data_IF_550239084543
#
_entry.id   IF_550239084543
#
_cell.length_a   1.000
_cell.length_b   1.000
_cell.length_c   1.000
_cell.angle_alpha   90.00
_cell.angle_beta   90.00
_cell.angle_gamma   90.00
#
_symmetry.space_group_name_H-M   'P 1'
#
loop_
_entity.id
_entity.type
_entity.pdbx_description
1 polymer ?
#
# COMPACT_ATOMS: atom_id res chain seq x y z
N UNK A 1 -13.30 24.12 -3.27
CA UNK A 1 -13.80 23.48 -2.72
C UNK A 1 -13.65 24.05 -1.78
N UNK A 2 -14.89 24.20 -0.60
CA UNK A 2 -14.73 24.81 0.95
C UNK A 2 -15.16 23.87 1.97
N UNK A 3 -14.02 23.34 2.49
CA UNK A 3 -14.00 22.32 3.07
C UNK A 3 -14.36 22.96 4.27
N UNK A 4 -15.04 22.40 5.16
CA UNK A 4 -15.92 23.45 6.40
C UNK A 4 -14.71 23.68 7.80
N UNK A 5 -15.23 24.54 8.03
CA UNK A 5 -13.74 25.09 9.20
C UNK A 5 -13.15 24.67 10.29
N UNK A 6 -15.01 23.91 10.43
CA UNK A 6 -14.62 22.60 11.63
C UNK A 6 -14.15 21.70 11.75
N UNK A 7 -13.31 21.01 10.27
CA UNK A 7 -13.00 20.39 10.29
C UNK A 7 -11.44 20.13 10.42
N UNK A 8 -10.75 20.69 10.08
CA UNK A 8 -9.38 21.64 10.54
C UNK A 8 -9.17 22.33 11.68
N UNK A 9 -9.37 21.57 12.84
CA UNK A 9 -8.67 21.88 14.13
C UNK A 9 -7.39 22.08 14.40
N UNK A 10 -6.90 22.83 14.86
CA UNK A 10 -5.47 23.05 15.46
C UNK A 10 -5.55 21.79 16.31
N UNK A 11 -4.36 20.88 16.14
CA UNK A 11 -3.40 20.15 16.98
C UNK A 11 -4.45 18.77 16.22
N UNK A 12 -5.46 18.43 15.58
CA UNK A 12 -5.88 17.91 15.19
C UNK A 12 -4.83 16.99 13.90
N UNK A 13 -5.26 15.80 13.93
CA UNK A 13 -3.94 14.47 13.52
C UNK A 13 -4.27 14.23 11.84
N UNK A 14 -4.15 14.72 10.37
CA UNK A 14 -4.60 14.35 9.48
C UNK A 14 -3.61 13.97 8.31
N UNK A 15 -4.32 13.28 7.51
CA UNK A 15 -3.51 12.69 6.22
C UNK A 15 -3.95 13.20 5.09
N UNK A 16 -2.88 13.79 4.27
CA UNK A 16 -3.46 14.35 3.10
C UNK A 16 -3.11 13.57 1.78
N UNK A 17 -3.73 13.82 0.86
CA UNK A 17 -2.99 13.46 -0.53
C UNK A 17 -2.88 14.50 -1.46
N UNK A 18 -2.15 14.69 -2.09
CA UNK A 18 -1.98 15.68 -3.46
C UNK A 18 -2.36 15.19 -4.56
N UNK A 19 -2.85 15.89 -5.29
CA UNK A 19 -3.60 15.99 -6.58
C UNK A 19 -2.82 15.52 -7.85
N UNK A 20 -1.48 16.21 -7.10
CA UNK A 20 -0.17 15.29 -8.45
C UNK A 20 -0.55 13.81 -8.64
N UNK A 21 -0.96 13.49 -7.39
CA UNK A 21 -1.00 11.92 -7.12
C UNK A 21 0.78 11.99 -6.14
N UNK A 22 0.95 10.90 -5.93
CA UNK A 22 2.09 10.70 -4.56
C UNK A 22 1.52 10.24 -3.12
N UNK A 23 2.79 10.40 -2.21
CA UNK A 23 2.43 9.35 -1.11
C UNK A 23 1.66 10.68 -0.28
N UNK A 24 1.48 9.59 0.99
CA UNK A 24 0.31 10.35 1.88
C UNK A 24 0.92 11.11 3.19
N UNK A 25 0.89 12.24 3.22
CA UNK A 25 1.51 13.28 4.22
C UNK A 25 0.60 13.33 5.10
N UNK A 26 1.43 12.73 6.29
CA UNK A 26 0.91 12.54 8.09
C UNK A 26 1.46 13.67 8.55
N UNK A 27 0.53 14.50 9.49
CA UNK A 27 0.88 15.20 10.46
C UNK A 27 -0.41 15.61 11.14
N UNK A 28 -0.06 16.59 12.16
CA UNK A 28 -1.06 17.27 12.97
C UNK A 28 -1.05 19.37 12.22
N UNK A 29 -2.77 18.98 12.35
CA UNK A 29 -2.90 20.49 11.63
C UNK A 29 -2.39 21.48 12.65
N UNK A 30 -1.05 22.33 12.58
CA UNK A 30 -0.68 23.80 13.43
C UNK A 30 -1.84 24.84 12.99
N UNK A 31 -2.14 25.07 11.64
CA UNK A 31 -2.73 26.53 11.29
C UNK A 31 -3.03 26.26 9.90
N UNK A 32 -4.08 26.86 9.72
CA UNK A 32 -4.98 27.17 8.38
C UNK A 32 -5.50 28.67 8.49
N UNK A 33 -4.56 28.70 7.14
CA UNK A 33 -4.91 30.44 6.88
C UNK A 33 -4.82 30.48 5.57
N UNK A 34 -5.65 31.35 4.73
CA UNK A 34 -5.81 32.09 3.93
C UNK A 34 -5.52 30.47 2.51
N UNK A 35 -6.19 29.46 2.47
CA UNK A 35 -5.71 28.37 1.95
C UNK A 35 -4.66 27.61 1.89
N UNK A 36 -4.24 28.08 3.25
CA UNK A 36 -2.68 27.20 3.51
C UNK A 36 -3.14 26.32 4.46
N UNK A 37 -2.58 25.14 4.67
CA UNK A 37 -2.38 24.35 5.83
C UNK A 37 -1.13 23.83 6.14
N UNK A 38 -0.64 24.18 7.01
CA UNK A 38 0.50 24.06 8.30
C UNK A 38 0.16 22.75 8.97
N UNK A 39 1.16 21.23 8.54
CA UNK A 39 1.03 20.51 9.14
C UNK A 39 2.37 20.21 10.09
N UNK A 40 2.40 19.46 11.17
CA UNK A 40 3.77 19.16 12.27
C UNK A 40 3.98 17.64 10.91
N UNK A 41 5.10 17.40 10.59
CA UNK A 41 5.37 16.17 9.97
C UNK A 41 7.19 15.57 10.67
N UNK A 42 7.06 14.43 10.35
CA UNK A 42 8.30 13.80 11.09
C UNK A 42 10.12 14.61 10.89
N UNK A 43 9.96 14.83 9.42
CA UNK A 43 10.89 15.64 8.96
C UNK A 43 10.91 17.57 9.33
N UNK A 44 10.29 17.66 9.81
CA UNK A 44 9.37 19.30 10.16
C UNK A 44 8.46 19.75 9.51
N UNK A 45 8.29 21.09 9.90
CA UNK A 45 6.88 22.15 9.34
C UNK A 45 7.02 21.77 7.99
N UNK A 46 5.85 21.08 7.31
CA UNK A 46 5.16 21.32 6.19
C UNK A 46 4.42 22.13 5.94
N UNK A 47 4.16 22.87 4.89
CA UNK A 47 3.48 23.82 3.92
C UNK A 47 2.66 23.09 2.91
N UNK A 48 0.96 23.18 2.91
CA UNK A 48 0.26 22.41 1.96
C UNK A 48 -0.82 23.74 1.31
N UNK A 49 -0.71 23.62 0.03
CA UNK A 49 -2.23 24.56 -0.43
C UNK A 49 -3.20 23.29 -0.59
N UNK A 50 -4.47 23.85 0.61
CA UNK A 50 -5.49 23.36 0.53
C UNK A 50 -6.40 22.85 -1.45
N UNK A 51 -6.18 23.74 -2.26
CA UNK A 51 -6.56 23.35 -3.67
C UNK A 51 -5.41 22.19 -4.39
N UNK A 52 -4.75 22.01 -3.67
CA UNK A 52 -3.51 21.16 -3.83
C UNK A 52 -3.80 19.71 -3.54
N UNK A 53 -4.74 19.83 -2.65
CA UNK A 53 -5.33 18.33 -1.83
C UNK A 53 -6.56 17.21 -2.65
N UNK A 54 -5.89 16.67 -3.26
CA UNK A 54 -7.02 15.24 -3.25
C UNK A 54 -7.77 15.11 -2.56
N UNK A 55 -7.42 14.59 -1.65
CA UNK A 55 -7.84 13.69 -0.43
C UNK A 55 -7.23 13.79 1.15
N UNK A 56 -8.29 14.31 1.98
CA UNK A 56 -7.72 14.56 3.42
C UNK A 56 -8.82 13.26 4.22
N UNK A 57 -7.71 12.86 4.77
CA UNK A 57 -8.48 12.08 5.81
C UNK A 57 -8.17 12.61 7.65
N UNK A 58 -9.70 12.80 8.02
CA UNK A 58 -9.73 12.97 9.70
C UNK A 58 -10.10 12.41 10.07
N UNK A 59 -9.41 12.62 11.87
CA UNK A 59 -9.02 11.49 13.04
C UNK A 59 -8.30 10.04 13.00
N UNK A 60 -7.02 10.48 11.69
CA UNK A 60 -5.49 9.22 12.21
C UNK A 60 -6.31 7.87 12.32
N UNK A 61 -7.72 7.67 11.07
CA UNK A 61 -7.51 6.39 10.88
C UNK A 61 -6.53 5.73 9.80
N UNK A 62 -5.57 6.92 9.40
CA UNK A 62 -4.60 6.47 9.06
C UNK A 62 -3.10 6.08 9.73
N UNK A 63 -3.35 7.14 11.25
CA UNK A 63 -1.76 7.00 12.31
C UNK A 63 -1.78 6.14 13.48
N UNK A 64 -3.29 4.69 12.80
CA UNK A 64 -3.29 3.46 13.89
C UNK A 64 -1.47 2.59 13.36
N UNK A 65 -0.51 3.19 12.79
CA UNK A 65 0.75 2.29 12.51
C UNK A 65 1.42 3.50 13.16
N UNK A 66 2.67 2.93 14.14
CA UNK A 66 3.52 3.89 14.51
C UNK A 66 3.47 5.27 15.35
N UNK A 67 3.06 4.59 16.84
CA UNK A 67 3.92 5.34 17.79
C UNK A 67 4.19 4.24 18.52
N UNK A 68 5.76 4.18 18.96
CA UNK A 68 5.95 3.51 20.13
C UNK A 68 6.39 4.69 20.92
N UNK A 69 6.25 5.34 22.14
CA UNK A 69 6.72 6.26 23.09
C UNK A 69 8.07 5.75 23.39
N UNK A 70 9.41 6.36 23.43
CA UNK A 70 10.45 5.95 23.95
C UNK A 70 10.15 6.69 25.26
N UNK A 71 10.36 6.13 26.20
CA UNK A 71 10.59 5.86 28.24
C UNK A 71 11.75 5.25 28.07
N UNK A 72 13.10 4.90 28.60
CA UNK A 72 13.83 4.07 28.61
C UNK A 72 14.53 3.57 30.20
N UNK A 73 13.32 2.45 30.16
CA UNK A 73 14.02 1.30 31.46
C UNK A 73 13.20 0.34 31.30
N UNK A 74 13.71 -0.40 31.17
CA UNK A 74 13.81 -2.25 31.51
C UNK A 74 14.26 -2.97 30.93
N UNK A 75 15.67 -3.50 30.82
CA UNK A 75 16.24 -4.36 31.05
C UNK A 75 15.63 -5.86 31.08
N UNK A 76 14.62 -6.21 30.30
CA UNK A 76 14.28 -7.80 30.38
C UNK A 76 14.70 -8.71 28.99
N UNK A 77 15.96 -9.21 29.46
CA UNK A 77 15.97 -10.95 28.91
C UNK A 77 15.72 -10.61 27.06
N UNK A 78 16.32 -11.77 26.31
CA UNK A 78 16.13 -12.03 25.27
C UNK A 78 15.37 -13.48 25.47
N UNK A 79 14.26 -13.67 25.23
CA UNK A 79 13.60 -15.37 24.83
C UNK A 79 13.60 -15.48 23.40
N UNK A 80 14.74 -16.25 22.89
CA UNK A 80 14.96 -17.18 21.84
C UNK A 80 13.73 -18.21 22.04
N UNK A 81 12.84 -17.27 20.49
CA UNK A 81 11.77 -17.66 20.12
C UNK A 81 11.51 -16.85 18.64
N UNK A 82 12.66 -16.23 18.16
CA UNK A 82 12.12 -15.75 16.52
C UNK A 82 12.21 -16.99 15.89
N UNK A 83 11.34 -17.23 14.74
CA UNK A 83 11.81 -18.09 13.81
C UNK A 83 12.08 -16.80 12.74
N UNK A 84 13.29 -17.14 12.32
CA UNK A 84 14.05 -15.94 11.02
C UNK A 84 12.80 -14.88 10.83
N UNK A 85 13.29 -13.63 11.47
CA UNK A 85 12.76 -12.09 10.53
C UNK A 85 13.27 -12.33 9.34
N UNK A 86 12.47 -12.77 8.31
CA UNK A 86 12.40 -12.63 6.85
C UNK A 86 12.74 -11.28 6.43
N UNK A 87 13.59 -10.43 6.13
CA UNK A 87 13.60 -8.78 6.08
C UNK A 87 12.10 -8.98 5.34
N UNK A 88 11.26 -7.67 6.20
CA UNK A 88 9.93 -7.19 5.84
C UNK A 88 10.26 -6.39 4.18
N UNK A 89 9.45 -7.28 3.20
CA UNK A 89 9.30 -6.67 1.68
C UNK A 89 8.42 -4.75 1.59
N UNK A 90 9.47 -4.10 2.28
CA UNK A 90 9.02 -2.74 2.25
C UNK A 90 9.54 -1.88 0.92
N UNK A 91 10.40 -2.38 0.27
CA UNK A 91 10.65 -2.13 -1.12
C UNK A 91 9.36 -1.84 -1.98
N UNK A 92 8.81 -1.04 -2.46
CA UNK A 92 7.79 -1.17 -3.84
C UNK A 92 8.47 -1.94 -4.60
N UNK A 93 8.30 -3.29 -4.96
CA UNK A 93 8.77 -4.07 -5.77
C UNK A 93 8.26 -3.14 -6.81
N UNK A 94 9.49 -3.36 -8.06
CA UNK A 94 9.34 -3.19 -9.50
C UNK A 94 8.05 -3.20 -9.67
N UNK A 95 7.44 -2.33 -10.71
CA UNK A 95 6.10 -2.82 -11.47
C UNK A 95 5.72 -4.20 -11.89
N UNK A 96 4.98 -4.94 -12.32
CA UNK A 96 4.56 -6.44 -12.80
C UNK A 96 4.59 -5.67 -13.93
N UNK A 97 5.30 -6.25 -15.33
CA UNK A 97 5.21 -5.80 -17.00
C UNK A 97 4.89 -7.12 -17.26
N UNK A 98 4.66 -6.77 -18.55
CA UNK A 98 3.40 -8.14 -19.38
C UNK A 98 3.93 -9.26 -19.60
N UNK A 99 5.68 -9.10 -19.86
CA UNK A 99 6.52 -10.47 -20.02
C UNK A 99 6.26 -11.13 -18.86
N UNK A 100 6.91 -10.30 -17.68
CA UNK A 100 6.68 -10.76 -15.92
C UNK A 100 5.44 -12.10 -16.05
N UNK A 101 4.49 -10.95 -16.32
CA UNK A 101 2.87 -11.94 -16.48
C UNK A 101 2.75 -13.24 -17.58
N UNK A 102 3.05 -13.06 -18.28
CA UNK A 102 3.32 -13.80 -19.22
C UNK A 102 4.13 -15.19 -19.20
N UNK A 103 5.36 -15.02 -18.01
CA UNK A 103 6.43 -15.98 -18.02
C UNK A 103 5.52 -16.98 -16.45
N UNK A 104 4.86 -16.01 -15.78
CA UNK A 104 3.92 -16.42 -14.32
C UNK A 104 2.75 -16.99 -14.86
N UNK A 105 2.11 -16.89 -16.07
CA UNK A 105 1.09 -17.66 -16.42
C UNK A 105 1.49 -18.86 -16.76
N UNK A 106 2.28 -18.81 -17.96
CA UNK A 106 3.08 -19.87 -17.97
C UNK A 106 3.81 -21.02 -16.63
N UNK A 107 4.44 -20.53 -15.51
CA UNK A 107 4.44 -21.13 -14.71
C UNK A 107 3.40 -21.78 -13.97
N UNK A 108 2.28 -21.07 -13.55
CA UNK A 108 1.06 -21.45 -12.95
C UNK A 108 0.43 -22.29 -13.86
N UNK A 109 0.24 -22.81 -14.93
CA UNK A 109 0.00 -23.91 -15.89
C UNK A 109 0.60 -25.17 -15.67
N UNK A 110 2.19 -24.84 -15.31
CA UNK A 110 3.21 -25.87 -14.98
C UNK A 110 3.02 -26.31 -13.24
N UNK A 111 2.00 -25.65 -12.31
CA UNK A 111 1.43 -26.12 -11.31
C UNK A 111 2.74 -25.67 -10.35
N UNK A 112 3.74 -24.73 -10.89
CA UNK A 112 4.88 -24.11 -10.02
C UNK A 112 4.11 -23.49 -8.92
N UNK A 113 5.04 -23.82 -7.80
CA UNK A 113 4.62 -23.25 -6.31
C UNK A 113 4.94 -21.59 -6.37
N UNK A 114 3.72 -21.37 -5.29
CA UNK A 114 4.31 -19.74 -4.72
C UNK A 114 5.44 -19.47 -4.17
N UNK A 115 6.07 -19.82 -3.66
CA UNK A 115 7.11 -20.17 -2.78
C UNK A 115 8.43 -19.96 -4.24
N UNK A 116 8.46 -20.98 -4.66
CA UNK A 116 9.32 -20.93 -5.90
C UNK A 116 9.21 -20.08 -7.13
N UNK A 117 8.35 -19.35 -7.28
CA UNK A 117 7.85 -18.34 -8.19
C UNK A 117 8.21 -16.98 -7.10
N UNK A 118 7.88 -16.63 -6.18
CA UNK A 118 8.29 -15.71 -5.47
C UNK A 118 9.91 -15.65 -4.88
N UNK A 119 10.92 -16.25 -4.99
CA UNK A 119 11.98 -16.50 -5.64
C UNK A 119 12.59 -16.43 -6.60
N UNK A 120 11.95 -16.75 -7.65
CA UNK A 120 12.15 -16.68 -8.84
C UNK A 120 12.07 -15.30 -9.37
N UNK A 121 10.73 -14.45 -9.13
CA UNK A 121 10.51 -12.97 -9.46
C UNK A 121 10.65 -12.29 -8.54
N UNK A 122 11.77 -12.66 -7.41
CA UNK A 122 12.03 -11.42 -6.07
C UNK A 122 11.18 -10.74 -5.78
N UNK A 123 9.86 -11.34 -5.25
CA UNK A 123 8.67 -10.87 -4.75
C UNK A 123 8.54 -11.48 -3.42
N UNK A 124 7.51 -10.40 -2.85
CA UNK A 124 6.88 -11.54 -1.82
C UNK A 124 5.65 -12.57 -2.01
N UNK A 125 5.74 -13.59 -1.58
CA UNK A 125 5.15 -14.38 -2.10
C UNK A 125 3.42 -14.58 -1.71
N UNK A 126 2.88 -13.55 -0.72
CA UNK A 126 1.67 -12.66 -0.89
C UNK A 126 1.29 -12.25 -2.03
N UNK A 127 2.04 -11.57 -2.73
CA UNK A 127 2.12 -10.68 -4.50
C UNK A 127 2.34 -11.99 -5.29
N UNK A 128 2.49 -12.89 -5.42
CA UNK A 128 2.39 -14.17 -6.37
C UNK A 128 1.40 -14.99 -5.80
N UNK A 129 0.66 -15.14 -4.97
CA UNK A 129 -0.90 -15.57 -4.17
C UNK A 129 -1.72 -14.58 -5.30
N UNK A 130 -1.62 -13.56 -4.66
CA UNK A 130 -2.74 -12.39 -5.21
C UNK A 130 -3.00 -12.44 -6.46
N UNK A 131 -1.49 -12.34 -7.31
CA UNK A 131 -1.88 -12.72 -8.88
C UNK A 131 -2.03 -14.32 -9.23
N UNK A 132 -2.01 -15.38 -8.53
CA UNK A 132 -2.12 -16.45 -8.68
C UNK A 132 -4.20 -16.56 -8.43
N UNK A 133 -4.50 -15.90 -7.52
CA UNK A 133 -6.15 -16.17 -7.58
C UNK A 133 -6.70 -14.71 -8.73
N UNK A 134 -6.44 -14.06 -9.41
CA UNK A 134 -6.57 -12.73 -9.99
C UNK A 134 -6.45 -13.89 -11.66
N UNK A 135 -5.39 -14.85 -11.48
CA UNK A 135 -5.38 -15.43 -13.08
C UNK A 135 -5.90 -16.45 -12.76
N UNK A 136 -6.67 -17.42 -11.45
CA UNK A 136 -7.45 -18.33 -12.14
C UNK A 136 -9.30 -17.42 -12.31
N UNK A 137 -9.34 -16.59 -11.45
CA UNK A 137 -10.38 -15.74 -11.74
C UNK A 137 -10.66 -15.49 -13.47
N UNK A 138 -9.62 -15.11 -13.93
CA UNK A 138 -9.68 -14.67 -15.41
C UNK A 138 -9.99 -15.72 -16.58
N UNK A 139 -9.55 -17.17 -15.87
CA UNK A 139 -9.78 -18.42 -16.48
C UNK A 139 -11.30 -18.83 -16.46
N UNK A 140 -11.94 -18.41 -15.25
CA UNK A 140 -13.24 -18.50 -14.94
C UNK A 140 -13.00 -20.10 -13.92
N UNK A 141 -11.96 -20.43 -13.11
CA UNK A 141 -11.93 -21.13 -12.25
C UNK A 141 -12.78 -20.25 -10.96
N UNK A 142 -12.44 -19.72 -10.59
CA UNK A 142 -12.90 -18.42 -9.39
C UNK A 142 -13.98 -17.73 -9.75
N UNK A 143 -14.55 -16.89 -9.03
CA UNK A 143 -15.37 -15.58 -9.40
C UNK A 143 -14.81 -14.95 -8.76
N UNK A 144 -14.96 -13.75 -8.51
CA UNK A 144 -14.64 -12.50 -8.52
C UNK A 144 -15.02 -11.67 -7.20
N UNK A 145 -16.14 -12.38 -6.66
CA UNK A 145 -16.50 -12.36 -5.29
C UNK A 145 -15.55 -13.07 -4.27
N UNK A 146 -14.89 -14.32 -4.55
CA UNK A 146 -13.94 -15.52 -3.90
C UNK A 146 -12.21 -14.76 -3.76
N UNK A 147 -12.14 -13.68 -4.89
CA UNK A 147 -10.95 -13.16 -4.61
C UNK A 147 -10.45 -12.01 -3.52
N UNK A 148 -9.18 -11.65 -3.43
CA UNK A 148 -9.08 -10.66 -2.99
C UNK A 148 -9.23 -9.34 -3.60
N UNK A 149 -9.59 -8.07 -2.87
CA UNK A 149 -9.87 -6.84 -3.94
C UNK A 149 -8.57 -6.66 -4.43
N UNK A 150 -7.34 -6.54 -4.31
CA UNK A 150 -5.59 -6.94 -4.82
C UNK A 150 -6.18 -7.80 -5.89
N UNK A 151 -6.64 -8.82 -5.99
CA UNK A 151 -6.26 -9.65 -6.69
C UNK A 151 -7.44 -9.55 -8.17
N UNK A 152 -8.97 -8.71 -7.72
CA UNK A 152 -9.76 -8.51 -8.48
C UNK A 152 -8.83 -7.03 -9.67
N UNK A 153 -7.91 -6.53 -8.95
CA UNK A 153 -7.32 -5.04 -9.83
C UNK A 153 -6.57 -6.00 -10.72
N UNK A 154 -6.01 -7.31 -10.53
CA UNK A 154 -5.21 -8.43 -11.86
C UNK A 154 -5.75 -8.72 -13.07
N UNK A 155 -7.33 -9.01 -12.91
CA UNK A 155 -8.03 -9.85 -13.40
C UNK A 155 -8.00 -9.29 -15.03
N UNK A 156 -8.19 -7.85 -14.92
CA UNK A 156 -8.32 -6.95 -15.91
C UNK A 156 -7.13 -7.23 -17.02
N UNK A 157 -5.85 -7.18 -16.76
CA UNK A 157 -4.39 -7.02 -16.85
C UNK A 157 -4.10 -8.57 -17.39
N UNK A 158 -4.66 -9.72 -16.52
CA UNK A 158 -4.46 -11.36 -16.95
C UNK A 158 -5.78 -11.54 -18.08
N UNK A 159 -6.68 -10.70 -18.25
CA UNK A 159 -7.60 -11.35 -19.45
C UNK A 159 -6.68 -10.66 -20.93
N UNK A 160 -6.31 -9.66 -20.33
CA UNK A 160 -5.11 -9.01 -21.47
C UNK A 160 -4.04 -9.85 -21.93
N UNK A 161 -3.67 -10.28 -21.28
CA UNK A 161 -2.09 -11.28 -21.35
C UNK A 161 -2.63 -12.52 -21.73
N UNK A 162 -3.50 -13.52 -21.18
CA UNK A 162 -4.33 -14.78 -21.88
C UNK A 162 -4.97 -14.41 -23.05
N UNK A 163 -5.57 -13.26 -23.38
CA UNK A 163 -6.34 -13.76 -24.89
C UNK A 163 -5.49 -12.93 -25.87
N UNK A 164 -4.12 -12.63 -25.96
CA UNK A 164 -3.11 -12.21 -26.94
C UNK A 164 -3.55 -10.81 -27.60
N UNK A 165 -4.28 -9.89 -27.03
CA UNK A 165 -4.42 -8.74 -27.52
C UNK A 165 -3.04 -7.64 -27.56
N UNK A 166 -2.31 -7.99 -28.49
CA UNK A 166 -1.24 -6.47 -28.63
C UNK A 166 -1.59 -5.43 -28.32
#
# INVERSE_FOLDING_TARGET
MELPPSVLVAGRPVAIRLLSGGDLLCGRVMLVTDGWLQLSGSAGPLLVRLDQIAVLHLDGAALAADEPVDDPAVMLRPRSAEPPRKAGSKAPGRAWHEDDLRALAEAFLDNANDAELAERFHRARGQVKELRQGFECARGNLVEDQISPVAQTWVGRWRKVLGGVR
#
